data_IF_966897772734
#
_entry.id   IF_966897772734
#
_cell.length_a   1.000
_cell.length_b   1.000
_cell.length_c   1.000
_cell.angle_alpha   90.00
_cell.angle_beta   90.00
_cell.angle_gamma   90.00
#
_symmetry.space_group_name_H-M   'P 1'
#
loop_
_entity.id
_entity.type
_entity.pdbx_description
1 polymer ?
#
# COMPACT_ATOMS: atom_id res chain seq x y z
N UNK A 1 2.88 -8.44 -8.34
CA UNK A 1 1.30 -7.79 -8.22
C UNK A 1 0.65 -9.11 -8.20
N UNK A 2 -0.29 -8.96 -8.01
CA UNK A 2 -1.57 -9.94 -7.76
C UNK A 2 -1.60 -10.70 -8.69
N UNK A 3 -1.46 -11.82 -9.11
CA UNK A 3 -1.89 -12.96 -9.98
C UNK A 3 -3.32 -13.73 -9.46
N UNK A 4 -3.58 -14.42 -8.85
CA UNK A 4 -5.05 -14.19 -8.64
C UNK A 4 -6.22 -13.34 -8.41
N UNK A 5 -6.32 -12.18 -8.06
CA UNK A 5 -7.54 -11.22 -8.14
C UNK A 5 -6.87 -10.11 -8.92
N UNK A 6 -5.79 -9.70 -10.18
CA UNK A 6 -5.24 -8.72 -10.91
C UNK A 6 -5.82 -7.43 -10.85
N UNK A 7 -7.55 -6.98 -10.38
CA UNK A 7 -8.29 -6.23 -10.43
C UNK A 7 -9.19 -5.89 -9.68
N UNK A 8 -9.07 -6.72 -8.52
CA UNK A 8 -9.21 -6.12 -7.50
C UNK A 8 -8.62 -6.02 -6.10
N UNK A 9 -9.19 -4.70 -5.55
CA UNK A 9 -8.39 -4.41 -4.35
C UNK A 9 -8.79 -5.44 -3.06
N UNK A 10 -7.98 -6.40 -2.59
CA UNK A 10 -8.43 -7.45 -1.29
C UNK A 10 -6.95 -7.20 -0.67
N UNK A 11 -7.01 -8.51 0.02
CA UNK A 11 -5.80 -9.06 0.77
C UNK A 11 -5.24 -10.11 0.16
N UNK A 12 -5.67 -10.67 -0.73
CA UNK A 12 -4.86 -11.63 -1.88
C UNK A 12 -3.60 -11.42 -1.76
N UNK A 13 -3.07 -9.91 -2.06
CA UNK A 13 -1.80 -10.11 -2.33
C UNK A 13 -1.15 -10.21 -0.97
N UNK A 14 -1.41 -10.20 -0.28
CA UNK A 14 -0.87 -10.73 1.25
C UNK A 14 -0.48 -12.29 1.10
N UNK A 15 -2.27 -12.73 1.00
CA UNK A 15 -2.02 -14.74 0.87
C UNK A 15 -1.10 -15.15 -0.19
N UNK A 16 -0.80 -14.44 -1.85
CA UNK A 16 0.25 -14.59 -2.27
C UNK A 16 1.94 -14.75 -1.63
N UNK A 17 2.09 -13.77 -0.93
CA UNK A 17 3.37 -13.73 -0.40
C UNK A 17 3.07 -15.01 0.33
N UNK A 18 2.58 -15.49 1.31
CA UNK A 18 2.73 -16.78 1.90
C UNK A 18 2.54 -17.87 1.10
N UNK A 19 2.64 -18.04 0.15
CA UNK A 19 2.69 -18.88 -1.82
C UNK A 19 3.85 -18.91 -1.77
N UNK A 20 4.69 -17.65 -1.85
CA UNK A 20 6.00 -18.20 -2.23
C UNK A 20 5.81 -17.12 -3.55
N UNK A 21 4.69 -16.67 -3.96
CA UNK A 21 4.00 -16.11 -5.12
C UNK A 21 4.16 -14.00 -5.19
N UNK A 22 5.02 -13.19 -4.34
CA UNK A 22 5.54 -12.20 -4.66
C UNK A 22 6.07 -11.91 -6.19
N UNK A 23 5.67 -10.82 -6.95
CA UNK A 23 6.24 -11.02 -8.30
C UNK A 23 7.21 -10.00 -8.14
N UNK A 24 7.50 -9.39 -6.87
CA UNK A 24 9.06 -8.36 -6.89
C UNK A 24 9.58 -9.19 -5.83
N UNK A 25 11.05 -8.53 -5.91
CA UNK A 25 11.87 -9.53 -4.64
C UNK A 25 11.35 -8.68 -3.74
N UNK A 26 11.24 -7.15 -3.32
CA UNK A 26 10.23 -6.07 -2.33
C UNK A 26 9.13 -6.81 -2.40
N UNK A 27 8.39 -7.47 -2.98
CA UNK A 27 7.15 -7.92 -2.29
C UNK A 27 7.81 -9.17 -1.44
N UNK A 28 8.34 -10.29 -2.22
CA UNK A 28 8.36 -11.73 -1.48
C UNK A 28 9.18 -11.32 0.28
N UNK A 29 10.30 -9.99 0.48
CA UNK A 29 10.75 -9.68 1.18
C UNK A 29 10.37 -9.97 2.34
N UNK A 30 9.14 -8.91 2.24
CA UNK A 30 8.21 -8.56 3.31
C UNK A 30 7.66 -10.07 3.93
N UNK A 31 7.54 -11.04 3.58
CA UNK A 31 7.20 -12.31 4.10
C UNK A 31 8.83 -13.12 4.64
N UNK A 32 9.83 -13.05 4.43
CA UNK A 32 10.81 -13.55 4.42
C UNK A 32 11.28 -12.76 5.43
N UNK A 33 11.43 -11.46 5.46
CA UNK A 33 11.53 -10.46 6.78
C UNK A 33 10.85 -10.85 7.89
N UNK A 34 11.64 -11.36 9.14
CA UNK A 34 11.05 -11.71 10.40
C UNK A 34 10.44 -10.26 11.21
N UNK A 35 10.91 -8.95 11.26
CA UNK A 35 9.95 -8.10 11.53
C UNK A 35 8.49 -7.46 10.40
N UNK A 36 8.40 -8.24 9.23
CA UNK A 36 7.14 -7.75 8.19
C UNK A 36 6.46 -8.67 8.45
N UNK A 37 7.23 -10.40 8.63
CA UNK A 37 6.21 -11.54 8.48
C UNK A 37 5.27 -11.34 9.69
N UNK A 38 4.62 -10.87 10.45
CA UNK A 38 3.89 -11.30 11.43
C UNK A 38 2.64 -10.07 10.96
N UNK A 39 2.98 -9.03 10.29
CA UNK A 39 1.71 -8.14 9.60
C UNK A 39 1.26 -8.69 8.70
N UNK A 40 2.08 -9.36 7.92
CA UNK A 40 2.16 -10.49 6.09
C UNK A 40 0.68 -11.40 6.74
N UNK A 41 1.34 -12.05 7.64
CA UNK A 41 0.32 -12.94 8.11
C UNK A 41 -0.78 -12.45 8.94
N UNK A 42 -1.05 -10.95 9.24
CA UNK A 42 -2.48 -10.77 9.98
C UNK A 42 -3.15 -9.90 8.70
N UNK A 43 -2.73 -9.51 8.36
CA UNK A 43 -3.26 -8.70 6.72
C UNK A 43 -4.03 -10.18 5.60
N UNK A 44 -3.13 -11.04 5.59
CA UNK A 44 -3.73 -12.24 4.95
C UNK A 44 -4.72 -12.95 5.57
N UNK A 45 -4.82 -13.28 6.94
CA UNK A 45 -6.15 -13.38 7.70
C UNK A 45 -7.00 -13.07 7.85
N UNK A 46 -7.37 -11.57 7.56
CA UNK A 46 -8.33 -10.61 7.84
C UNK A 46 -8.33 -9.75 6.55
N UNK A 47 -9.39 -9.63 5.58
CA UNK A 47 -9.44 -8.53 4.34
C UNK A 47 -10.26 -7.24 5.73
N UNK A 48 -10.77 -7.22 6.75
CA UNK A 48 -11.42 -5.70 7.44
C UNK A 48 -9.63 -5.24 7.90
N UNK A 49 -9.11 -6.27 8.75
CA UNK A 49 -7.65 -5.50 9.38
C UNK A 49 -6.70 -5.25 8.13
N UNK A 50 -6.84 -5.42 7.26
CA UNK A 50 -5.76 -5.28 5.82
C UNK A 50 -6.61 -3.58 5.51
N UNK A 51 -8.00 -3.92 4.95
CA UNK A 51 -8.20 -2.61 4.95
C UNK A 51 -8.55 -1.41 5.59
N UNK A 52 -8.83 -1.38 7.03
CA UNK A 52 -8.40 -0.39 8.08
C UNK A 52 -6.67 0.10 8.08
N UNK A 53 -5.95 -1.09 8.15
CA UNK A 53 -4.49 -0.43 8.16
C UNK A 53 -4.05 0.19 6.81
N UNK A 54 -4.75 0.09 5.76
CA UNK A 54 -4.42 0.71 4.25
C UNK A 54 -5.40 2.16 4.49
N UNK A 55 -6.38 1.99 4.80
CA UNK A 55 -7.06 3.09 4.83
C UNK A 55 -5.74 4.08 6.19
N UNK A 56 -5.75 4.04 7.07
CA UNK A 56 -4.54 4.33 8.12
C UNK A 56 -3.54 5.14 7.45
N UNK A 57 -2.77 3.98 6.43
CA UNK A 57 -1.47 4.44 6.33
C UNK A 57 -1.51 5.05 5.14
N UNK A 58 -2.29 4.83 3.89
CA UNK A 58 -2.46 6.03 2.86
C UNK A 58 -3.10 7.23 3.97
N UNK A 59 -3.59 7.86 4.34
CA UNK A 59 -4.10 9.26 4.85
C UNK A 59 -3.28 9.55 5.65
N UNK A 60 -2.41 8.57 5.89
CA UNK A 60 -0.98 9.18 7.07
C UNK A 60 0.09 9.99 5.90
N UNK A 61 0.04 8.89 4.77
CA UNK A 61 1.04 9.31 3.87
C UNK A 61 0.67 10.58 2.83
N UNK A 62 -1.07 10.70 2.31
CA UNK A 62 -0.97 11.58 1.81
C UNK A 62 -0.84 13.50 2.84
N UNK A 63 -0.44 13.05 3.83
CA UNK A 63 -0.14 14.46 4.69
C UNK A 63 1.66 14.75 5.14
N UNK A 64 2.32 13.86 3.87
CA UNK A 64 3.69 13.91 4.24
C UNK A 64 3.84 15.09 3.09
N UNK A 65 4.71 16.33 3.71
CA UNK A 65 5.29 17.40 2.79
C UNK A 65 4.51 18.33 2.43
N UNK A 66 3.13 18.27 2.57
CA UNK A 66 2.02 19.09 2.07
C UNK A 66 2.42 20.45 2.41
N UNK A 67 1.81 21.32 1.34
CA UNK A 67 2.02 23.15 1.41
C UNK A 67 0.68 23.07 1.77
N UNK A 68 0.40 23.95 2.99
CA UNK A 68 -1.00 24.48 3.25
C UNK A 68 -0.68 26.15 3.36
N UNK A 69 -2.21 26.59 3.27
CA UNK A 69 -2.17 27.89 3.48
C UNK A 69 -2.16 28.43 2.45
N UNK A 70 -0.76 29.52 2.15
CA UNK A 70 -0.45 30.61 1.25
C UNK A 70 0.67 29.75 0.36
N UNK A 71 0.97 28.56 0.76
CA UNK A 71 2.00 27.75 0.17
C UNK A 71 2.11 27.73 -0.66
N UNK A 72 2.31 28.00 -1.82
CA UNK A 72 2.03 26.79 -3.40
C UNK A 72 1.00 28.14 -4.47
N UNK A 73 0.60 27.10 -5.19
CA UNK A 73 0.08 27.67 -5.94
C UNK A 73 -1.13 26.66 -6.21
N UNK A 74 -2.65 27.38 -6.25
CA UNK A 74 -3.27 26.37 -6.97
C UNK A 74 -3.33 26.28 -8.45
N UNK A 75 -2.72 25.15 -8.90
CA UNK A 75 -2.90 24.95 -10.54
C UNK A 75 -3.63 24.93 -11.51
N UNK A 76 -4.02 25.81 -12.27
CA UNK A 76 -5.17 25.58 -13.23
C UNK A 76 -5.02 24.55 -14.64
N UNK A 77 -3.68 24.12 -14.72
CA UNK A 77 -3.53 23.10 -15.39
C UNK A 77 -2.19 22.42 -14.57
N UNK A 78 -2.56 21.29 -14.33
CA UNK A 78 -1.65 20.20 -13.35
C UNK A 78 -0.02 20.41 -13.95
N UNK A 79 0.22 20.20 -15.22
CA UNK A 79 1.19 19.89 -15.96
C UNK A 79 2.22 21.48 -15.97
N UNK A 80 2.06 22.43 -15.71
CA UNK A 80 2.52 23.54 -15.71
C UNK A 80 2.74 24.36 -14.63
N UNK A 81 3.56 24.89 -14.37
CA UNK A 81 3.42 26.43 -13.30
C UNK A 81 2.61 26.99 -13.78
N UNK A 82 1.67 28.31 -12.95
CA UNK A 82 0.75 28.79 -12.97
C UNK A 82 2.20 30.30 -13.19
#
# INVERSE_FOLDING_TARGET
MDVVTPRVFDNQYFRNLQAGMGLLASDQLLYTDTRSRPIVDALARSSVAFERAFVEAITKMGRIGVKTGAQGNIRRNCAVLN
#
